data_IF_112721806824
#
_entry.id   IF_112721806824
#
_cell.length_a   1.000
_cell.length_b   1.000
_cell.length_c   1.000
_cell.angle_alpha   90.00
_cell.angle_beta   90.00
_cell.angle_gamma   90.00
#
_symmetry.space_group_name_H-M   'P 1'
#
loop_
_entity.id
_entity.type
_entity.pdbx_description
1 polymer ?
#
# COMPACT_ATOMS: atom_id res chain seq x y z
N UNK A 1 -1.58 -8.62 16.22
CA UNK A 1 -0.11 -8.75 16.26
C UNK A 1 -0.32 -6.99 15.35
N UNK A 2 0.91 -6.19 15.49
CA UNK A 2 0.31 -4.88 14.85
C UNK A 2 1.83 -5.72 13.22
N UNK A 3 0.82 -5.07 12.13
CA UNK A 3 1.22 -4.96 11.09
C UNK A 3 1.60 -4.23 9.87
N UNK A 4 2.86 -3.43 9.68
CA UNK A 4 3.00 -2.23 9.18
C UNK A 4 3.60 -2.50 7.53
N UNK A 5 3.11 -2.08 6.65
CA UNK A 5 3.31 -2.54 5.09
C UNK A 5 3.37 -1.00 4.27
N UNK A 6 5.25 -0.93 4.08
CA UNK A 6 5.32 0.26 3.43
C UNK A 6 6.06 0.39 1.93
N UNK A 7 5.60 0.72 1.59
CA UNK A 7 6.00 0.99 -0.30
C UNK A 7 6.08 2.20 -0.81
N UNK A 8 7.02 2.08 -1.61
CA UNK A 8 7.21 3.41 -2.97
C UNK A 8 6.45 3.74 -3.51
N UNK A 9 6.31 4.94 -4.33
CA UNK A 9 5.76 5.19 -5.78
C UNK A 9 6.55 5.92 -6.41
N UNK A 10 6.68 5.42 -7.42
CA UNK A 10 7.30 6.07 -8.74
C UNK A 10 6.48 5.43 -10.23
N UNK A 11 6.23 6.51 -10.85
CA UNK A 11 5.09 5.92 -12.16
C UNK A 11 4.21 4.71 -11.83
N UNK A 12 3.19 5.15 -10.74
CA UNK A 12 2.71 4.33 -10.08
C UNK A 12 1.22 4.39 -10.26
N UNK A 13 0.65 5.70 -10.31
CA UNK A 13 -0.94 6.11 -10.09
C UNK A 13 -1.97 4.90 -10.24
N UNK A 14 -1.73 4.15 -12.07
CA UNK A 14 -2.65 2.83 -12.46
C UNK A 14 -2.72 1.79 -11.58
N UNK A 15 -2.07 1.69 -10.26
CA UNK A 15 -1.74 0.33 -9.86
C UNK A 15 -1.86 0.52 -8.44
N UNK A 16 -1.94 2.09 -7.73
CA UNK A 16 -2.08 2.47 -6.06
C UNK A 16 -3.54 1.78 -5.94
N UNK A 17 -5.07 1.78 -7.10
CA UNK A 17 -6.61 0.97 -6.44
C UNK A 17 -5.96 0.05 -6.09
N UNK A 18 -5.51 -1.15 -7.12
CA UNK A 18 -5.63 -2.23 -7.11
C UNK A 18 -4.16 -2.89 -5.78
N UNK A 19 -3.58 -2.25 -5.98
CA UNK A 19 -2.87 -2.42 -4.96
C UNK A 19 -3.12 -2.68 -3.60
N UNK A 20 -3.63 -1.43 -2.96
CA UNK A 20 -4.65 -1.02 -2.15
C UNK A 20 -5.56 -2.19 -1.68
N UNK A 21 -6.41 -2.50 -2.43
CA UNK A 21 -7.40 -3.30 -2.33
C UNK A 21 -6.96 -4.70 -2.03
N UNK A 22 -6.18 -5.04 -2.78
CA UNK A 22 -5.51 -6.93 -3.00
C UNK A 22 -4.87 -6.99 -1.29
N UNK A 23 -3.77 -5.60 -1.04
CA UNK A 23 -2.97 -6.07 0.30
C UNK A 23 -4.00 -6.07 1.33
N UNK A 24 -4.70 -5.20 1.42
CA UNK A 24 -5.18 -4.38 2.50
C UNK A 24 -6.33 -5.79 2.98
N UNK A 25 -7.25 -6.74 1.81
CA UNK A 25 -8.02 -7.98 1.83
C UNK A 25 -6.85 -9.01 2.22
N UNK A 26 -5.65 -9.13 1.86
CA UNK A 26 -4.77 -9.99 2.40
C UNK A 26 -4.17 -9.87 3.67
N UNK A 27 -4.29 -8.28 4.35
CA UNK A 27 -3.39 -8.09 5.97
C UNK A 27 -4.67 -8.09 7.21
N UNK A 28 -6.22 -8.32 6.11
CA UNK A 28 -6.56 -8.52 7.18
C UNK A 28 -7.43 -9.82 7.71
N UNK A 29 -6.60 -10.85 7.12
CA UNK A 29 -6.46 -12.24 7.20
C UNK A 29 -5.36 -12.34 8.08
N UNK A 30 -4.88 -11.63 8.35
CA UNK A 30 -3.36 -11.50 9.64
C UNK A 30 -3.74 -11.33 10.47
N UNK A 31 -4.07 -9.44 10.47
CA UNK A 31 -4.85 -9.05 11.89
C UNK A 31 -5.68 -7.99 11.13
N UNK A 32 -6.15 -7.45 12.31
CA UNK A 32 -6.73 -5.93 11.89
C UNK A 32 -5.97 -4.84 11.91
N UNK A 33 -5.12 -4.82 13.08
CA UNK A 33 -4.02 -4.31 13.19
C UNK A 33 -2.90 -4.17 12.67
N UNK A 34 -3.52 -3.15 11.06
CA UNK A 34 -2.53 -2.96 10.11
C UNK A 34 -2.96 -1.22 9.44
N UNK A 35 -1.52 -1.01 9.18
CA UNK A 35 -1.75 -0.08 8.44
C UNK A 35 -0.43 -0.26 6.81
N UNK A 36 -0.78 0.65 6.01
CA UNK A 36 -0.34 0.43 5.00
C UNK A 36 0.11 2.50 4.58
N UNK A 37 1.48 2.44 4.19
CA UNK A 37 2.44 3.49 4.20
C UNK A 37 2.72 3.43 2.73
N UNK A 38 2.15 4.65 2.05
CA UNK A 38 2.64 4.61 0.86
C UNK A 38 3.92 5.95 0.58
N UNK A 39 5.23 5.67 0.11
CA UNK A 39 6.27 6.55 0.04
C UNK A 39 6.21 7.23 -1.50
N UNK A 40 6.07 8.48 -1.47
CA UNK A 40 5.72 8.93 -2.59
C UNK A 40 7.70 9.38 -2.71
N UNK A 41 8.04 8.62 -3.84
CA UNK A 41 9.67 8.20 -4.56
C UNK A 41 10.26 9.75 -5.10
N UNK A 42 9.62 10.62 -5.13
CA UNK A 42 9.62 12.07 -6.43
C UNK A 42 9.00 11.40 -7.34
N UNK A 43 7.77 10.90 -7.75
CA UNK A 43 6.80 10.83 -8.91
C UNK A 43 6.56 11.80 -9.57
N UNK A 44 7.07 11.75 -10.67
CA UNK A 44 6.06 12.80 -11.78
C UNK A 44 4.99 12.65 -12.50
N UNK A 45 3.99 11.47 -12.19
CA UNK A 45 2.91 11.25 -12.12
C UNK A 45 1.77 11.70 -10.92
N UNK A 46 0.77 11.67 -11.23
CA UNK A 46 -0.70 12.09 -10.33
C UNK A 46 -0.83 10.90 -9.29
#
# INVERSE_FOLDING_TARGET
>A
MKLSIVTTLYKSSPYIDEFYERVSKEAQKITQDYEIIFVDDGSPDE
#
